data_IF_615663585684
#
_entry.id   IF_615663585684
#
_cell.length_a   1.000
_cell.length_b   1.000
_cell.length_c   1.000
_cell.angle_alpha   90.00
_cell.angle_beta   90.00
_cell.angle_gamma   90.00
#
_symmetry.space_group_name_H-M   'P 1'
#
loop_
_entity.id
_entity.type
_entity.pdbx_description
1 polymer ?
#
# COMPACT_ATOMS: atom_id res chain seq x y z
N UNK A 1 -19.93 -12.65 -3.60
CA UNK A 1 -20.86 -13.28 -2.98
C UNK A 1 -21.36 -14.69 -3.16
N UNK A 2 -21.93 -15.89 -2.62
CA UNK A 2 -23.10 -16.82 -3.38
C UNK A 2 -23.66 -16.59 -4.25
N UNK A 3 -24.44 -15.78 -4.36
CA UNK A 3 -25.31 -15.03 -5.51
C UNK A 3 -24.51 -14.75 -6.73
N UNK A 4 -23.11 -14.00 -6.74
CA UNK A 4 -22.44 -13.64 -7.74
C UNK A 4 -21.94 -15.01 -8.60
N UNK A 5 -21.74 -16.42 -8.12
CA UNK A 5 -22.36 -17.76 -8.81
C UNK A 5 -23.01 -18.21 -9.78
N UNK A 6 -24.47 -17.22 -9.59
CA UNK A 6 -25.32 -17.66 -10.31
C UNK A 6 -25.52 -16.60 -11.97
N UNK A 7 -24.28 -15.22 -11.87
CA UNK A 7 -24.89 -14.53 -12.82
C UNK A 7 -23.78 -14.51 -13.44
N UNK A 8 -23.91 -14.45 -15.34
CA UNK A 8 -22.98 -14.85 -16.27
C UNK A 8 -21.94 -13.68 -16.01
N UNK A 9 -20.51 -14.09 -16.20
CA UNK A 9 -19.09 -13.33 -15.77
C UNK A 9 -19.48 -11.74 -16.96
N UNK A 10 -20.46 -11.92 -17.94
CA UNK A 10 -20.41 -10.63 -19.06
C UNK A 10 -21.40 -9.76 -18.63
N UNK A 11 -22.49 -10.45 -17.35
CA UNK A 11 -23.04 -9.36 -17.28
C UNK A 11 -22.93 -8.40 -15.50
N UNK A 12 -22.46 -9.36 -14.93
CA UNK A 12 -21.81 -8.67 -13.23
C UNK A 12 -21.14 -7.75 -13.27
N UNK A 13 -21.57 -6.61 -13.41
CA UNK A 13 -20.51 -5.42 -12.80
C UNK A 13 -19.67 -5.14 -11.62
N UNK A 14 -19.27 -6.34 -11.20
CA UNK A 14 -18.81 -6.69 -9.91
C UNK A 14 -17.26 -7.48 -10.44
N UNK A 15 -17.17 -8.03 -11.95
CA UNK A 15 -16.30 -8.65 -11.93
C UNK A 15 -15.29 -7.03 -13.35
N UNK A 16 -14.27 -7.55 -12.59
CA UNK A 16 -12.91 -6.62 -12.57
C UNK A 16 -11.81 -7.28 -13.59
N UNK A 17 -11.84 -7.04 -15.23
CA UNK A 17 -10.67 -7.71 -15.37
C UNK A 17 -9.27 -7.59 -15.18
N UNK A 18 -8.45 -8.61 -14.88
CA UNK A 18 -6.74 -8.84 -14.60
C UNK A 18 -6.59 -7.53 -15.01
N UNK A 19 -5.13 -7.13 -14.84
CA UNK A 19 -4.22 -6.20 -15.36
C UNK A 19 -3.84 -6.94 -16.48
N UNK A 20 -3.60 -8.15 -16.85
CA UNK A 20 -3.33 -9.07 -18.23
C UNK A 20 -4.11 -9.24 -18.87
N UNK A 21 -6.09 -9.10 -18.70
CA UNK A 21 -6.90 -8.76 -19.48
C UNK A 21 -7.36 -7.74 -20.00
N UNK A 22 -6.92 -6.65 -18.96
CA UNK A 22 -7.22 -5.46 -19.50
C UNK A 22 -6.39 -5.13 -21.13
N UNK A 23 -4.94 -5.92 -21.13
CA UNK A 23 -3.63 -5.68 -22.19
C UNK A 23 -4.44 -6.50 -23.22
N UNK A 24 -5.38 -7.88 -23.08
CA UNK A 24 -5.61 -8.51 -23.71
C UNK A 24 -7.63 -7.81 -24.16
N UNK A 25 -7.89 -7.35 -23.96
CA UNK A 25 -9.20 -6.53 -24.15
C UNK A 25 -9.46 -5.63 -25.13
N UNK A 26 -7.89 -5.13 -24.69
CA UNK A 26 -7.68 -3.71 -25.58
C UNK A 26 -7.03 -4.18 -27.22
N UNK A 27 -6.56 -5.41 -27.27
CA UNK A 27 -6.28 -5.94 -28.52
C UNK A 27 -7.14 -6.86 -29.53
N UNK A 28 -8.33 -6.25 -29.40
CA UNK A 28 -9.10 -6.92 -29.84
C UNK A 28 -10.20 -5.79 -30.55
N UNK A 29 -9.96 -4.59 -30.61
CA UNK A 29 -9.92 -3.78 -31.71
C UNK A 29 -9.06 -2.80 -32.11
N UNK A 30 -8.27 -2.59 -31.52
CA UNK A 30 -7.28 -1.44 -32.04
C UNK A 30 -5.73 -1.98 -31.73
N UNK A 31 -4.82 -2.43 -32.52
CA UNK A 31 -3.19 -2.27 -31.83
C UNK A 31 -2.88 -1.28 -31.45
N UNK A 32 -3.37 -0.86 -30.46
CA UNK A 32 -2.61 0.60 -29.20
C UNK A 32 -1.04 -0.65 -28.83
N UNK A 33 -0.08 0.20 -29.69
CA UNK A 33 1.65 -0.33 -29.23
C UNK A 33 1.75 -0.22 -27.98
N UNK A 34 2.42 -1.48 -27.36
CA UNK A 34 2.27 -1.19 -25.46
C UNK A 34 2.99 -0.15 -24.78
N UNK A 35 3.31 1.09 -25.90
CA UNK A 35 3.93 2.44 -25.20
C UNK A 35 3.15 3.40 -24.06
N UNK A 36 1.92 3.02 -24.49
CA UNK A 36 0.78 4.14 -24.28
C UNK A 36 -0.49 3.42 -23.42
N UNK A 37 -0.42 3.19 -22.32
CA UNK A 37 -2.03 2.72 -21.74
C UNK A 37 -2.17 3.59 -20.63
N UNK A 38 -2.69 4.75 -20.78
CA UNK A 38 -2.81 6.13 -20.08
C UNK A 38 -3.80 5.49 -18.43
N UNK A 39 -4.35 4.48 -18.68
CA UNK A 39 -4.91 4.17 -17.42
C UNK A 39 -4.27 3.25 -16.05
N UNK A 40 -3.56 2.18 -17.00
CA UNK A 40 -2.57 1.86 -16.45
C UNK A 40 -1.35 2.73 -15.30
N UNK A 41 -1.33 3.67 -16.37
CA UNK A 41 0.06 4.59 -15.81
C UNK A 41 -1.14 5.73 -14.83
N UNK A 42 -2.16 5.92 -14.84
CA UNK A 42 -2.75 6.43 -13.84
C UNK A 42 -3.01 5.79 -12.64
N UNK A 43 -3.13 4.80 -12.67
CA UNK A 43 -3.47 3.55 -11.28
C UNK A 43 -2.07 3.39 -10.63
N UNK A 44 -1.09 3.30 -11.53
CA UNK A 44 0.57 3.56 -10.91
C UNK A 44 0.68 4.91 -10.34
N UNK A 45 0.47 5.60 -10.97
CA UNK A 45 0.55 7.32 -10.32
C UNK A 45 -0.13 7.27 -9.20
N UNK A 46 -1.40 7.12 -8.85
CA UNK A 46 -2.03 6.83 -7.82
C UNK A 46 -1.50 6.58 -6.91
N UNK A 47 -1.14 4.67 -7.00
CA UNK A 47 -0.84 3.94 -5.73
C UNK A 47 0.41 4.73 -5.94
N UNK A 48 1.42 5.16 -6.17
CA UNK A 48 2.75 6.20 -5.77
C UNK A 48 2.74 7.21 -4.75
N UNK A 49 1.41 7.62 -5.31
CA UNK A 49 0.69 8.91 -4.48
C UNK A 49 0.66 8.35 -2.82
N UNK A 50 -0.90 7.43 -2.71
CA UNK A 50 -1.16 7.20 -1.94
C UNK A 50 -0.18 6.55 -1.15
N UNK A 51 0.90 5.48 -1.08
CA UNK A 51 1.61 5.07 -0.78
C UNK A 51 2.90 6.11 0.00
N UNK A 52 3.29 6.84 -0.93
CA UNK A 52 4.11 8.15 -0.58
C UNK A 52 3.35 8.53 1.18
N UNK A 53 1.92 8.83 1.20
CA UNK A 53 1.76 9.47 1.84
C UNK A 53 1.17 8.25 2.98
N UNK A 54 1.10 7.10 3.02
CA UNK A 54 1.37 6.14 4.23
C UNK A 54 2.39 5.56 4.66
N UNK A 55 3.75 5.49 3.58
CA UNK A 55 5.18 5.14 4.42
C UNK A 55 5.42 6.71 4.90
N UNK A 56 5.26 7.73 5.10
CA UNK A 56 5.29 8.63 6.12
C UNK A 56 5.00 8.50 7.51
N UNK A 57 4.12 8.71 7.57
CA UNK A 57 3.81 8.10 9.09
C UNK A 57 4.08 7.00 9.59
N UNK A 58 4.56 5.78 8.65
CA UNK A 58 5.32 4.49 8.83
C UNK A 58 6.50 4.61 9.31
N UNK A 59 7.11 5.83 8.96
CA UNK A 59 8.89 5.96 9.13
C UNK A 59 8.68 6.67 10.08
N UNK A 60 7.65 7.42 11.01
CA UNK A 60 7.84 8.27 12.02
C UNK A 60 7.90 7.35 12.59
N UNK A 61 6.48 6.18 13.03
CA UNK A 61 6.74 5.26 14.27
C UNK A 61 7.63 4.48 14.71
N UNK A 62 8.38 4.29 13.25
CA UNK A 62 9.47 2.89 13.23
C UNK A 62 10.60 3.49 14.07
N UNK A 63 11.03 5.07 13.84
CA UNK A 63 12.13 5.32 14.34
C UNK A 63 11.71 5.88 15.72
N UNK A 64 10.50 6.01 16.06
CA UNK A 64 10.12 6.68 17.11
C UNK A 64 10.46 5.79 17.91
N UNK A 65 9.70 4.29 17.64
CA UNK A 65 10.13 2.74 18.68
C UNK A 65 11.36 2.33 18.82
N UNK A 66 11.84 2.75 17.65
CA UNK A 66 13.34 2.69 17.57
C UNK A 66 14.20 3.08 18.85
N UNK A 67 14.24 4.29 19.20
CA UNK A 67 14.81 5.45 20.11
C UNK A 67 13.88 4.89 21.08
N UNK A 68 12.82 4.24 21.65
CA UNK A 68 12.71 3.75 22.34
C UNK A 68 13.64 2.08 22.99
N UNK A 69 13.93 0.92 22.19
CA UNK A 69 14.22 0.30 22.53
C UNK A 69 14.56 -0.66 21.59
N UNK A 70 15.80 -1.09 20.86
CA UNK A 70 16.58 -1.54 20.10
C UNK A 70 16.13 -3.09 19.71
N UNK A 71 15.78 -3.53 21.07
CA UNK A 71 15.24 -4.94 20.72
C UNK A 71 13.76 -5.09 20.38
N UNK A 72 12.95 -3.76 20.06
CA UNK A 72 11.70 -4.36 19.80
C UNK A 72 12.30 -3.32 18.14
N UNK A 73 12.41 -2.71 17.94
CA UNK A 73 13.43 -1.84 16.52
C UNK A 73 13.79 -2.68 15.31
N UNK A 74 14.55 -3.84 15.64
CA UNK A 74 15.24 -4.97 14.61
C UNK A 74 13.71 -5.72 14.44
N UNK A 75 13.06 -5.77 15.02
CA UNK A 75 11.66 -6.64 14.22
C UNK A 75 10.86 -6.13 13.49
N UNK A 76 10.42 -4.87 14.23
CA UNK A 76 9.77 -3.93 13.45
C UNK A 76 10.28 -3.47 11.81
N UNK A 77 11.83 -3.07 11.81
CA UNK A 77 12.40 -2.87 10.78
C UNK A 77 12.26 -4.01 9.82
N UNK A 78 12.69 -5.46 10.26
CA UNK A 78 12.43 -6.62 8.97
C UNK A 78 10.69 -6.59 9.05
N UNK A 79 9.72 -6.28 9.31
CA UNK A 79 8.82 -7.13 9.48
C UNK A 79 7.93 -5.64 8.33
N UNK A 80 8.58 -3.93 8.31
CA UNK A 80 8.24 -3.56 7.60
C UNK A 80 8.94 -3.21 6.00
N UNK A 81 10.49 -3.75 6.28
CA UNK A 81 11.38 -3.99 4.85
C UNK A 81 10.49 -5.14 3.95
N UNK A 82 9.81 -6.42 4.64
CA UNK A 82 8.75 -7.40 3.82
C UNK A 82 7.56 -6.61 3.58
N UNK A 83 7.04 -5.92 4.58
CA UNK A 83 5.78 -5.28 3.79
C UNK A 83 6.19 -3.98 2.78
N UNK A 84 6.93 -3.36 2.25
CA UNK A 84 7.21 -2.63 1.61
C UNK A 84 7.55 -3.18 0.01
N UNK A 85 8.09 -4.27 0.53
CA UNK A 85 8.15 -4.90 -0.72
C UNK A 85 6.87 -5.19 -2.06
N UNK A 86 5.91 -6.32 -1.33
CA UNK A 86 4.46 -5.68 -1.68
C UNK A 86 4.09 -4.59 -2.49
N UNK A 87 4.36 -3.29 -1.97
CA UNK A 87 3.80 -1.93 -1.81
C UNK A 87 4.58 -1.26 -3.16
N UNK A 88 6.17 -1.67 -3.21
CA UNK A 88 6.65 -1.64 -4.22
C UNK A 88 6.25 -2.33 -5.57
N UNK A 89 5.91 -3.36 -5.61
CA UNK A 89 5.45 -4.39 -6.24
C UNK A 89 3.87 -3.26 -7.20
N UNK A 90 3.28 -3.11 -6.09
CA UNK A 90 1.60 -2.42 -6.58
C UNK A 90 1.91 -1.57 -7.19
N UNK A 91 2.61 -0.59 -7.51
CA UNK A 91 3.30 0.82 -7.89
C UNK A 91 4.44 0.04 -9.52
N UNK A 92 4.94 -0.43 -8.98
CA UNK A 92 6.16 -0.71 -10.24
C UNK A 92 5.38 -1.64 -11.47
N UNK A 93 4.34 -2.92 -11.40
CA UNK A 93 3.66 -3.85 -12.25
C UNK A 93 3.09 -2.59 -12.89
N UNK A 94 2.01 -1.59 -12.69
CA UNK A 94 1.48 -0.99 -13.62
C UNK A 94 2.42 0.53 -14.41
N UNK A 95 3.09 0.78 -13.58
CA UNK A 95 4.09 1.40 -14.69
C UNK A 95 4.77 0.99 -15.68
N UNK A 96 5.40 -0.35 -15.00
CA UNK A 96 6.12 -1.01 -16.01
C UNK A 96 5.20 -1.33 -17.28
N UNK A 97 3.81 -2.15 -17.33
CA UNK A 97 2.59 -2.60 -17.78
C UNK A 97 2.16 -1.43 -19.04
N UNK A 98 1.93 0.01 -18.16
CA UNK A 98 1.70 1.34 -18.90
C UNK A 98 3.16 1.89 -20.08
N UNK A 99 4.11 1.67 -19.69
CA UNK A 99 5.56 2.51 -20.15
C UNK A 99 6.22 2.00 -21.07
N UNK A 100 6.21 -0.01 -20.72
CA UNK A 100 7.08 -0.65 -21.08
C UNK A 100 8.79 -0.41 -20.31
N UNK A 101 8.77 0.64 -19.38
CA UNK A 101 10.23 1.03 -18.95
C UNK A 101 10.40 0.79 -17.59
N UNK A 102 11.08 -0.49 -17.14
CA UNK A 102 11.47 -0.68 -15.99
C UNK A 102 12.12 0.01 -15.21
N UNK A 103 12.88 1.05 -15.74
CA UNK A 103 13.49 2.36 -14.80
C UNK A 103 12.56 2.84 -14.60
N UNK A 104 11.56 3.23 -15.12
CA UNK A 104 10.24 4.34 -14.76
C UNK A 104 9.29 3.98 -13.57
N UNK A 105 9.22 2.26 -13.44
CA UNK A 105 8.58 2.00 -12.51
C UNK A 105 9.55 1.99 -11.28
N UNK A 106 10.31 1.37 -11.27
CA UNK A 106 11.54 1.39 -10.55
C UNK A 106 11.98 2.91 -9.76
N UNK A 107 12.10 3.94 -10.37
CA UNK A 107 12.42 4.96 -9.54
C UNK A 107 10.81 4.94 -9.47
N UNK A 108 9.65 5.19 -9.92
CA UNK A 108 8.42 5.46 -9.01
C UNK A 108 8.09 5.03 -7.97
N UNK A 109 8.66 3.92 -7.92
CA UNK A 109 8.41 2.90 -6.35
C UNK A 109 9.51 3.11 -5.70
N UNK A 110 10.52 3.26 -6.03
CA UNK A 110 11.87 3.98 -5.16
C UNK A 110 11.66 5.03 -4.41
N UNK A 111 11.27 6.93 -5.65
CA UNK A 111 10.42 7.91 -4.87
C UNK A 111 9.41 7.78 -3.61
N UNK A 112 8.42 6.74 -3.75
CA UNK A 112 7.49 6.85 -3.14
C UNK A 112 8.20 6.03 -1.54
N UNK A 113 9.30 4.88 -1.80
CA UNK A 113 9.12 4.53 -0.28
C UNK A 113 10.54 5.54 0.19
N UNK A 114 10.99 6.56 -0.18
CA UNK A 114 12.09 7.70 0.51
C UNK A 114 10.79 8.43 1.31
N UNK A 115 9.71 8.02 1.02
CA UNK A 115 8.90 8.91 2.30
C UNK A 115 9.25 8.25 3.70
N UNK A 116 9.35 7.40 3.82
CA UNK A 116 9.84 6.44 4.73
C UNK A 116 11.45 7.12 5.46
N UNK A 117 12.42 7.15 5.18
CA UNK A 117 13.19 7.78 5.37
C UNK A 117 13.24 9.25 5.97
N UNK A 118 12.14 9.77 5.08
CA UNK A 118 11.91 11.14 5.49
C UNK A 118 10.95 10.96 6.63
N UNK A 119 10.06 10.28 6.91
CA UNK A 119 9.20 10.71 7.86
C UNK A 119 9.90 10.16 9.21
N UNK A 120 11.04 9.56 9.38
CA UNK A 120 11.69 9.21 10.20
C UNK A 120 12.19 10.36 11.05
N UNK A 121 13.49 11.26 9.68
CA UNK A 121 13.77 12.26 9.86
C UNK A 121 13.36 13.34 10.80
N UNK A 122 11.78 13.63 10.15
CA UNK A 122 10.77 14.65 10.20
C UNK A 122 10.52 14.55 11.84
N UNK A 123 9.75 13.23 12.19
CA UNK A 123 9.37 12.13 13.60
C UNK A 123 10.72 12.60 14.56
N UNK A 124 12.05 12.22 13.76
CA UNK A 124 13.38 12.59 15.18
C UNK A 124 13.17 14.63 15.69
N UNK A 125 13.27 15.00 14.72
CA UNK A 125 13.59 16.44 14.75
C UNK A 125 12.34 16.87 15.69
N UNK A 126 11.41 16.54 14.88
CA UNK A 126 9.65 16.98 15.64
C UNK A 126 8.90 16.91 17.06
N UNK A 127 9.59 15.88 17.09
CA UNK A 127 9.13 14.92 18.09
C UNK A 127 10.11 14.54 19.34
N UNK A 128 11.14 13.80 19.08
CA UNK A 128 12.43 13.59 19.93
C UNK A 128 12.95 14.41 20.75
N UNK A 129 13.03 15.86 21.08
CA UNK A 129 12.84 16.78 21.89
C UNK A 129 11.51 16.91 23.42
N UNK A 130 10.35 16.30 22.72
CA UNK A 130 9.09 16.37 23.46
C UNK A 130 8.85 14.65 24.23
N UNK A 131 9.67 13.56 23.87
CA UNK A 131 9.23 12.51 23.49
C UNK A 131 9.39 11.90 25.11
N UNK A 132 8.03 11.99 25.81
CA UNK A 132 7.83 11.45 27.13
C UNK A 132 7.17 10.35 27.10
N UNK A 133 7.42 9.40 27.85
CA UNK A 133 6.15 8.01 28.01
C UNK A 133 4.55 8.40 27.36
N UNK A 134 4.07 9.64 27.83
CA UNK A 134 3.11 9.62 27.30
C UNK A 134 2.69 10.50 26.23
N UNK A 135 3.63 11.42 26.12
CA UNK A 135 3.63 12.20 24.72
C UNK A 135 3.99 10.58 23.46
N UNK A 136 4.39 10.10 23.76
CA UNK A 136 4.98 8.81 23.21
C UNK A 136 3.67 7.99 22.89
N UNK A 137 2.84 7.72 23.79
CA UNK A 137 1.37 6.95 23.44
C UNK A 137 0.94 7.90 22.76
N UNK A 138 0.45 8.78 23.07
CA UNK A 138 -0.58 9.88 22.43
C UNK A 138 0.13 10.05 20.81
N UNK A 139 1.50 10.05 20.51
CA UNK A 139 1.51 10.07 19.31
C UNK A 139 1.14 9.02 18.89
N UNK A 140 2.12 8.10 19.14
CA UNK A 140 1.37 6.62 18.51
C UNK A 140 0.17 6.51 18.60
N UNK A 141 -1.14 6.82 18.95
CA UNK A 141 -2.16 6.18 19.13
C UNK A 141 -2.58 7.60 18.21
N UNK A 142 -2.09 8.71 17.70
CA UNK A 142 -2.30 9.60 16.78
C UNK A 142 -2.11 9.16 15.76
N UNK A 143 -0.56 8.34 15.25
CA UNK A 143 -0.45 7.95 14.03
C UNK A 143 -1.04 6.67 13.46
N UNK A 144 -1.30 5.75 14.52
CA UNK A 144 -2.11 4.65 14.35
C UNK A 144 -3.87 5.01 13.92
N UNK A 145 -4.23 6.22 14.09
CA UNK A 145 -5.52 6.42 14.25
C UNK A 145 -5.81 7.05 13.02
N UNK A 146 -3.94 7.74 11.83
CA UNK A 146 -3.97 8.28 10.65
C UNK A 146 -3.87 7.13 9.95
N UNK A 147 -3.23 6.17 9.99
CA UNK A 147 -2.65 4.69 9.59
C UNK A 147 -3.99 4.03 9.24
N UNK A 148 -5.15 4.03 10.04
CA UNK A 148 -6.83 3.55 10.07
C UNK A 148 -7.20 4.25 8.93
N UNK A 149 -7.04 5.58 9.41
CA UNK A 149 -7.58 6.57 8.14
C UNK A 149 -7.41 6.39 6.95
N UNK A 150 -6.45 6.45 6.21
CA UNK A 150 -5.49 6.17 4.85
C UNK A 150 -5.89 4.54 4.49
N UNK A 151 -5.74 3.34 5.49
CA UNK A 151 -6.55 2.31 4.82
C UNK A 151 -7.51 2.24 4.72
N UNK A 152 -8.68 3.22 5.49
CA UNK A 152 -10.01 2.89 4.66
C UNK A 152 -10.19 3.82 3.71
N UNK A 153 -10.31 5.09 3.60
CA UNK A 153 -10.45 5.96 3.19
C UNK A 153 -9.59 5.98 1.91
N UNK A 154 -8.36 5.74 1.81
CA UNK A 154 -7.36 5.49 0.34
C UNK A 154 -7.12 4.13 -0.03
N UNK A 155 -6.95 3.36 0.79
CA UNK A 155 -6.25 1.94 0.09
C UNK A 155 -7.18 1.15 0.05
N UNK A 156 -8.29 0.92 0.95
CA UNK A 156 -9.60 0.35 0.26
C UNK A 156 -10.04 0.38 -0.76
N UNK A 157 -10.51 1.86 -0.73
CA UNK A 157 -11.24 1.91 -2.22
C UNK A 157 -10.43 1.62 -3.78
N UNK A 158 -8.99 2.20 -3.43
CA UNK A 158 -8.16 2.20 -4.73
C UNK A 158 -8.21 0.33 -4.75
N UNK A 159 -8.32 -0.44 -4.03
CA UNK A 159 -7.85 -2.09 -3.75
C UNK A 159 -9.71 -2.26 -4.61
N UNK A 160 -10.28 -1.84 -4.28
CA UNK A 160 -11.70 -2.08 -4.91
C UNK A 160 -11.90 -1.45 -6.09
N UNK A 161 -11.29 -0.30 -6.19
CA UNK A 161 -11.29 -0.14 -7.74
C UNK A 161 -10.59 -0.31 -8.67
N UNK A 162 -9.68 -1.37 -8.79
CA UNK A 162 -8.51 -2.13 -8.95
C UNK A 162 -8.33 -3.34 -8.67
N UNK A 163 -9.20 -3.88 -7.99
CA UNK A 163 -9.11 -5.58 -7.24
C UNK A 163 -10.73 -5.89 -7.88
N UNK A 164 -10.78 -6.89 -7.14
CA UNK A 164 -12.45 -7.73 -6.71
C UNK A 164 -12.82 -7.25 -5.49
N UNK A 165 -13.87 -6.81 -5.40
CA UNK A 165 -14.60 -5.98 -4.17
C UNK A 165 -14.05 -6.94 -3.00
N UNK A 166 -14.58 -8.62 -3.21
CA UNK A 166 -14.33 -9.21 -2.08
C UNK A 166 -13.23 -9.61 -1.89
N UNK A 167 -12.34 -10.01 -2.85
CA UNK A 167 -11.11 -10.39 -2.41
C UNK A 167 -10.13 -8.81 -1.49
N UNK A 168 -10.58 -7.48 -2.26
CA UNK A 168 -10.15 -6.36 -1.17
C UNK A 168 -10.66 -6.52 0.10
N UNK A 169 -11.55 -6.82 0.45
CA UNK A 169 -12.24 -7.26 1.81
C UNK A 169 -11.88 -8.38 2.64
N UNK A 170 -11.41 -9.54 1.70
CA UNK A 170 -10.89 -10.60 2.48
C UNK A 170 -9.57 -10.55 2.72
N UNK A 171 -9.03 -10.17 1.65
CA UNK A 171 -7.47 -9.61 2.20
C UNK A 171 -7.32 -8.14 3.36
N UNK A 172 -8.29 -7.00 3.39
CA UNK A 172 -8.48 -6.69 4.68
C UNK A 172 -8.32 -7.34 5.92
N UNK A 173 -9.64 -8.18 5.88
CA UNK A 173 -9.98 -8.79 7.32
C UNK A 173 -9.00 -10.42 7.64
N UNK A 174 -8.32 -10.35 6.89
CA UNK A 174 -7.19 -11.43 6.73
C UNK A 174 -6.05 -10.97 7.42
N UNK A 175 -5.66 -9.94 6.86
CA UNK A 175 -4.31 -9.17 7.22
C UNK A 175 -4.64 -8.23 8.82
N UNK A 176 -5.69 -7.95 9.05
CA UNK A 176 -6.07 -7.93 10.34
C UNK A 176 -6.65 -8.83 11.56
N UNK A 177 -6.53 -9.76 10.97
CA UNK A 177 -6.95 -11.12 11.73
C UNK A 177 -5.36 -11.51 12.07
N UNK A 178 -4.28 -11.57 10.94
CA UNK A 178 -2.57 -12.04 11.12
C UNK A 178 -2.50 -11.01 12.51
N UNK A 179 -2.58 -9.62 12.06
CA UNK A 179 -2.29 -8.40 13.06
C UNK A 179 -2.50 -8.96 14.24
N UNK A 180 -3.73 -9.46 14.43
CA UNK A 180 -4.19 -9.97 15.87
C UNK A 180 -3.67 -10.80 16.54
N UNK A 181 -3.75 -11.42 15.80
CA UNK A 181 -2.95 -13.34 16.44
C UNK A 181 -1.92 -12.76 16.80
N UNK A 182 -0.58 -11.86 15.61
CA UNK A 182 0.55 -11.96 15.91
C UNK A 182 0.66 -10.95 17.09
N UNK A 183 0.23 -10.72 17.59
CA UNK A 183 -0.22 -8.90 18.70
C UNK A 183 -0.10 -10.08 19.90
N UNK A 184 -1.29 -11.33 20.00
CA UNK A 184 -1.50 -12.00 21.05
C UNK A 184 -0.44 -13.10 21.36
N UNK A 185 0.29 -13.41 20.49
CA UNK A 185 1.18 -14.69 20.46
C UNK A 185 3.08 -14.04 20.56
N UNK A 186 3.11 -12.67 20.32
CA UNK A 186 3.96 -12.02 20.94
C UNK A 186 3.89 -10.95 22.02
N UNK A 187 2.64 -10.71 22.38
CA UNK A 187 2.43 -9.79 23.88
C UNK A 187 2.94 -10.62 25.18
#
# INVERSE_FOLDING_TARGET
MLIDRFVPEQENPHEMHKVEEMVDESSSGVKETPEHNPRLLRVGMVTALILAIHNFPEGMVTFLAGLKDVSIAIPIAIAIAIHNIPEGISVSVPVFYATGSRRRAFWLSFLSGLTEPLGALVGYFLLAPWLTDEAFGLIFAAIAGVMVFISFDELLPAAEEYGKHHHAVYGLVAGMAVMAFSLILFA
#
